data_IF_961259083963
#
_entry.id   IF_961259083963
#
_cell.length_a   1.000
_cell.length_b   1.000
_cell.length_c   1.000
_cell.angle_alpha   90.00
_cell.angle_beta   90.00
_cell.angle_gamma   90.00
#
_symmetry.space_group_name_H-M   'P 1'
#
loop_
_entity.id
_entity.type
_entity.pdbx_description
1 polymer ?
#
# COMPACT_ATOMS: atom_id res chain seq x y z
N UNK A 1 -17.80 -7.12 -15.69
CA UNK A 1 -17.57 -7.39 -14.17
C UNK A 1 -17.02 -6.28 -13.45
N UNK A 2 -17.03 -6.05 -12.32
CA UNK A 2 -16.36 -5.30 -11.39
C UNK A 2 -14.94 -5.83 -10.98
N UNK A 3 -14.34 -5.07 -11.13
CA UNK A 3 -12.79 -4.93 -10.20
C UNK A 3 -12.69 -4.63 -9.08
N UNK A 4 -12.31 -5.16 -7.97
CA UNK A 4 -12.33 -4.90 -7.08
C UNK A 4 -10.63 -5.40 -6.56
N UNK A 5 -9.92 -4.15 -5.65
CA UNK A 5 -8.68 -3.83 -5.04
C UNK A 5 -8.43 -3.72 -3.64
N UNK A 6 -7.44 -3.72 -3.44
CA UNK A 6 -7.10 -3.09 -2.14
C UNK A 6 -5.71 -1.71 -1.91
N UNK A 7 -6.49 -0.68 -0.77
CA UNK A 7 -5.70 -0.08 -1.19
C UNK A 7 -4.87 0.21 0.39
N UNK A 8 -4.07 0.11 0.22
CA UNK A 8 -3.17 0.41 0.89
C UNK A 8 -2.91 1.68 1.73
N UNK A 9 -3.01 2.12 2.64
CA UNK A 9 -3.26 3.18 3.80
C UNK A 9 -1.88 3.87 4.20
N UNK A 10 -0.75 4.26 3.68
CA UNK A 10 0.32 5.07 4.05
C UNK A 10 0.25 5.74 5.37
N UNK A 11 -1.68 6.10 5.76
CA UNK A 11 -1.72 7.17 6.68
C UNK A 11 -1.81 6.29 7.96
N UNK A 12 -2.09 5.25 7.71
CA UNK A 12 -2.36 4.01 8.50
C UNK A 12 -0.65 3.13 9.33
N UNK A 13 -0.38 2.72 8.14
CA UNK A 13 0.79 1.69 8.66
C UNK A 13 1.79 2.00 7.58
N UNK A 14 2.92 1.27 8.25
CA UNK A 14 4.12 1.92 7.80
C UNK A 14 4.37 1.01 6.69
N UNK A 15 5.41 1.38 5.63
CA UNK A 15 5.48 1.17 4.28
C UNK A 15 6.17 -0.47 4.28
N UNK A 16 6.14 -1.25 5.47
CA UNK A 16 7.20 -2.67 5.07
C UNK A 16 5.61 -3.67 5.40
N UNK A 17 4.96 -2.92 6.36
CA UNK A 17 3.85 -3.22 6.83
C UNK A 17 2.74 -3.36 5.70
N UNK A 18 2.77 -2.36 4.75
CA UNK A 18 1.73 -2.06 3.62
C UNK A 18 2.42 -3.30 2.68
N UNK A 19 3.30 -3.74 2.34
CA UNK A 19 3.90 -4.87 1.34
C UNK A 19 3.75 -6.35 1.74
N UNK A 20 3.44 -6.40 3.50
CA UNK A 20 2.68 -7.52 3.49
C UNK A 20 1.84 -7.65 3.28
N UNK A 21 0.70 -6.49 3.65
CA UNK A 21 -0.83 -6.80 3.36
C UNK A 21 -1.00 -7.00 1.70
N UNK A 22 -0.14 -6.26 1.18
CA UNK A 22 -0.65 -6.81 -0.90
C UNK A 22 -0.38 -8.04 -0.91
N UNK A 23 0.82 -8.61 -0.47
CA UNK A 23 1.13 -9.86 -0.76
C UNK A 23 -0.25 -10.38 -0.32
N UNK A 24 -0.76 -10.48 1.02
CA UNK A 24 -1.56 -10.81 1.55
C UNK A 24 -3.07 -10.92 0.44
N UNK A 25 -3.21 -9.73 0.07
CA UNK A 25 -4.27 -9.49 -0.65
C UNK A 25 -4.45 -10.24 -1.97
N UNK A 26 -3.24 -10.30 -2.62
CA UNK A 26 -2.69 -11.13 -4.13
C UNK A 26 -2.92 -12.49 -3.80
N UNK A 27 -2.82 -13.26 -2.38
CA UNK A 27 -2.87 -14.26 -2.36
C UNK A 27 -4.10 -14.65 -2.25
N UNK A 28 -5.15 -13.66 -1.96
CA UNK A 28 -6.60 -13.76 -1.77
C UNK A 28 -7.70 -13.12 -2.82
N UNK A 29 -6.65 -13.39 -3.82
CA UNK A 29 -7.15 -13.36 -5.35
C UNK A 29 -7.48 -11.67 -5.78
N UNK A 30 -6.97 -10.80 -4.85
CA UNK A 30 -6.93 -9.17 -5.54
C UNK A 30 -6.07 -8.95 -6.44
N UNK A 31 -6.46 -8.34 -7.44
CA UNK A 31 -5.43 -8.07 -8.92
C UNK A 31 -5.22 -6.70 -8.81
N UNK A 32 -5.54 -5.81 -7.95
CA UNK A 32 -5.04 -4.47 -8.12
C UNK A 32 -5.09 -3.89 -6.71
N UNK A 33 -3.48 -3.09 -6.64
CA UNK A 33 -3.36 -2.42 -5.29
C UNK A 33 -3.22 -1.03 -5.57
N UNK A 34 -3.98 -0.06 -4.44
CA UNK A 34 -3.93 0.98 -4.64
C UNK A 34 -2.83 1.61 -3.46
N UNK A 35 -2.34 3.35 -3.60
CA UNK A 35 -2.10 3.91 -2.75
C UNK A 35 -2.18 5.45 -2.85
N UNK A 36 -2.30 6.03 -1.57
CA UNK A 36 -2.71 7.33 -1.65
C UNK A 36 -1.36 7.87 -2.04
N UNK A 37 -0.97 9.32 -2.66
CA UNK A 37 0.27 10.04 -2.40
C UNK A 37 0.63 11.41 -1.22
N UNK A 38 1.19 11.05 -0.22
CA UNK A 38 0.99 12.03 0.74
C UNK A 38 2.19 12.52 1.72
N UNK A 39 2.37 13.56 1.36
CA UNK A 39 3.36 14.74 1.65
C UNK A 39 3.72 14.50 3.61
N UNK A 40 3.17 14.87 4.37
CA UNK A 40 2.40 15.08 5.28
C UNK A 40 1.49 14.32 6.18
N UNK A 41 1.75 13.59 7.34
CA UNK A 41 0.97 12.63 7.63
C UNK A 41 -0.64 13.12 8.36
N UNK A 42 -2.20 12.93 8.15
CA UNK A 42 -3.12 13.20 8.32
C UNK A 42 -3.23 13.83 9.75
N UNK A 43 -2.52 13.32 10.65
CA UNK A 43 -2.64 13.69 12.06
C UNK A 43 -0.82 13.54 12.97
N UNK A 44 -0.79 14.14 13.46
CA UNK A 44 0.02 13.28 14.61
C UNK A 44 -0.22 12.53 15.39
N UNK A 45 -1.15 11.85 15.70
CA UNK A 45 -1.10 10.53 16.18
C UNK A 45 -1.37 9.76 15.26
N UNK A 46 -1.81 9.60 14.34
CA UNK A 46 -1.15 8.42 13.44
C UNK A 46 0.20 8.43 12.82
N UNK A 47 0.70 9.30 12.07
CA UNK A 47 2.24 10.30 12.09
C UNK A 47 2.87 9.39 10.65
N UNK A 48 2.40 8.19 10.20
CA UNK A 48 2.37 7.94 8.80
C UNK A 48 2.10 8.46 7.81
N UNK A 49 3.09 8.98 6.84
CA UNK A 49 3.32 8.95 5.16
C UNK A 49 4.54 8.78 4.48
N UNK A 50 4.28 7.59 4.04
CA UNK A 50 5.45 6.73 3.32
C UNK A 50 5.55 7.42 1.85
N UNK A 51 6.45 7.14 1.46
CA UNK A 51 6.81 7.83 0.18
C UNK A 51 6.13 6.44 -1.07
N UNK A 52 5.07 7.03 -1.35
CA UNK A 52 4.50 5.96 -2.13
C UNK A 52 5.03 5.23 -3.36
N UNK A 53 5.93 6.38 -3.83
CA UNK A 53 6.60 6.26 -5.48
C UNK A 53 7.99 4.91 -5.14
N UNK A 54 8.65 5.21 -4.09
CA UNK A 54 9.49 4.33 -3.91
C UNK A 54 8.98 2.57 -3.35
N UNK A 55 7.63 3.09 -2.63
CA UNK A 55 7.33 1.78 -2.18
C UNK A 55 6.56 1.08 -3.55
N UNK A 56 5.78 1.74 -4.28
CA UNK A 56 5.36 0.78 -5.95
C UNK A 56 6.57 0.28 -6.20
N UNK A 57 7.67 0.67 -6.45
CA UNK A 57 8.57 -0.23 -7.46
C UNK A 57 8.93 -1.29 -6.71
N UNK A 58 9.11 -1.35 -5.55
CA UNK A 58 9.44 -2.39 -4.54
C UNK A 58 8.25 -3.83 -4.63
N UNK A 59 7.30 -3.60 -4.14
CA UNK A 59 5.91 -4.57 -4.67
C UNK A 59 5.84 -4.68 -6.45
N UNK A 60 6.18 -4.12 -6.65
CA UNK A 60 5.86 -4.81 -8.44
C UNK A 60 7.46 -5.32 -8.58
N UNK A 61 8.76 -5.37 -8.11
CA UNK A 61 9.69 -6.51 -8.55
C UNK A 61 9.44 -7.79 -7.39
N UNK A 62 8.72 -7.61 -6.70
CA UNK A 62 8.68 -9.12 -5.27
C UNK A 62 7.39 -9.60 -5.97
N UNK A 63 7.02 -8.99 -7.07
CA UNK A 63 5.06 -10.10 -7.33
C UNK A 63 5.96 -11.03 -9.03
N UNK A 64 7.20 -10.61 -9.31
CA UNK A 64 7.76 -11.54 -10.16
C UNK A 64 8.79 -12.55 -9.71
#
# INVERSE_FOLDING_TARGET
MTKIGYHASHEQFKPSELLEYVKMAQQEGFTHALSSDHFHPWSEDQGQSGFAWSWLTVWQWSST
#
